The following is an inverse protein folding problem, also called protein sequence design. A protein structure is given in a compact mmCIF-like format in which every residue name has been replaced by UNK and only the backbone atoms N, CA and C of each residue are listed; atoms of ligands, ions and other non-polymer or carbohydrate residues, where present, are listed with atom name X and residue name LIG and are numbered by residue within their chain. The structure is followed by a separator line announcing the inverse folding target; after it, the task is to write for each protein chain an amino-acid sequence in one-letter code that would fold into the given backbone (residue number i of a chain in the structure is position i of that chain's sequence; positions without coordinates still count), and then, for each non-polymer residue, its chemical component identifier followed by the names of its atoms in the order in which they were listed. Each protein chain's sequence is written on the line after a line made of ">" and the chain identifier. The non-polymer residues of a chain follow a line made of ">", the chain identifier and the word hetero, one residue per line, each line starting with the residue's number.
data_IF_666225744582
#
_entry.id   IF_666225744582
#
_cell.length_a   1.000
_cell.length_b   1.000
_cell.length_c   1.000
_cell.angle_alpha   90.00
_cell.angle_beta   90.00
_cell.angle_gamma   90.00
#
_symmetry.space_group_name_H-M   'P 1'
#
loop_
_entity.id
_entity.type
_entity.pdbx_description
1 polymer ?
#
# COMPACT_ATOMS: atom_id res chain seq x y z
N UNK A 1 11.34 -3.06 -21.25
CA UNK A 1 9.85 -2.95 -19.97
C UNK A 1 10.56 -2.64 -19.15
N UNK A 2 10.66 -1.85 -18.40
CA UNK A 2 11.33 -1.37 -17.32
C UNK A 2 10.42 -0.96 -16.34
N UNK A 3 10.49 -2.18 -15.84
CA UNK A 3 9.90 -2.50 -14.41
C UNK A 3 10.71 -1.65 -13.23
N UNK A 4 10.13 -0.08 -13.17
CA UNK A 4 11.07 0.94 -11.89
C UNK A 4 10.67 0.17 -10.13
N UNK A 5 12.03 -0.42 -10.18
CA UNK A 5 12.31 -0.83 -8.60
C UNK A 5 11.98 0.37 -7.96
N UNK A 6 11.20 0.81 -7.09
CA UNK A 6 10.72 1.56 -6.01
C UNK A 6 11.32 1.25 -4.92
N UNK A 7 12.77 1.39 -5.03
CA UNK A 7 13.59 1.45 -3.54
C UNK A 7 12.60 2.44 -2.24
N UNK A 8 11.71 1.44 -1.46
CA UNK A 8 10.70 1.61 -0.48
C UNK A 8 12.21 1.47 0.68
N UNK A 9 11.90 2.76 1.69
CA UNK A 9 12.95 2.95 3.06
C UNK A 9 12.31 1.83 3.47
N UNK A 10 13.09 0.50 3.21
CA UNK A 10 12.35 -0.82 4.07
C UNK A 10 13.49 -0.72 5.87
N UNK A 11 12.48 -1.10 6.82
CA UNK A 11 13.23 -1.51 8.22
C UNK A 11 14.04 -2.68 7.60
N UNK A 12 14.38 -3.63 8.12
CA UNK A 12 15.69 -4.64 8.22
C UNK A 12 14.71 -5.35 7.05
N UNK A 13 15.75 -6.33 6.20
CA UNK A 13 15.07 -7.04 5.11
C UNK A 13 14.36 -8.07 5.15
N UNK A 14 13.24 -7.55 5.14
CA UNK A 14 12.22 -8.56 5.01
C UNK A 14 12.11 -9.33 3.94
N UNK A 15 12.64 -10.41 3.45
CA UNK A 15 12.56 -11.19 2.02
C UNK A 15 11.46 -10.81 0.97
N UNK A 16 11.24 -10.63 0.10
CA UNK A 16 10.68 -10.23 -0.53
C UNK A 16 9.55 -11.32 -1.34
N UNK A 17 9.88 -12.38 -0.44
CA UNK A 17 8.23 -13.61 -0.89
C UNK A 17 7.72 -13.91 0.59
N UNK A 18 8.56 -13.10 1.92
CA UNK A 18 8.07 -13.66 3.25
C UNK A 18 6.93 -12.81 3.54
N UNK A 19 5.55 -13.01 2.89
CA UNK A 19 4.19 -11.94 2.95
C UNK A 19 3.36 -12.49 3.74
N UNK A 20 3.38 -14.51 4.16
CA UNK A 20 2.52 -15.16 4.76
C UNK A 20 2.86 -15.34 6.23
N UNK A 21 3.95 -15.12 7.07
CA UNK A 21 4.14 -14.98 8.38
C UNK A 21 3.92 -14.52 8.99
N UNK A 22 2.74 -14.16 9.87
CA UNK A 22 2.88 -13.41 11.15
C UNK A 22 3.86 -12.96 11.53
N UNK A 23 4.66 -12.10 13.02
CA UNK A 23 5.34 -12.51 13.83
C UNK A 23 4.85 -12.48 15.25
N UNK A 24 4.08 -13.77 15.03
CA UNK A 24 3.50 -14.19 16.19
C UNK A 24 3.58 -15.41 16.27
N UNK A 25 3.65 -16.35 18.07
CA UNK A 25 3.05 -17.44 17.98
C UNK A 25 4.27 -18.72 17.14
N UNK A 26 3.53 -19.81 16.57
CA UNK A 26 3.80 -20.73 16.06
C UNK A 26 4.77 -20.36 14.46
N UNK A 27 4.21 -18.88 13.84
CA UNK A 27 5.02 -18.59 12.94
C UNK A 27 5.79 -17.74 13.06
N UNK A 28 5.70 -17.12 14.18
CA UNK A 28 7.77 -16.59 14.35
C UNK A 28 8.61 -17.90 14.40
N UNK A 29 8.56 -18.77 15.03
CA UNK A 29 9.35 -20.56 14.04
C UNK A 29 9.91 -20.47 12.98
N UNK A 30 8.74 -20.54 12.41
CA UNK A 30 8.80 -20.67 11.09
C UNK A 30 9.53 -19.37 10.28
N UNK A 31 9.32 -18.47 10.54
CA UNK A 31 9.87 -17.39 9.73
C UNK A 31 11.59 -17.16 10.43
N UNK A 32 11.72 -17.45 11.56
CA UNK A 32 13.36 -18.05 11.98
C UNK A 32 13.81 -19.11 11.01
N UNK A 33 13.47 -19.73 11.22
CA UNK A 33 13.96 -20.99 10.29
C UNK A 33 14.28 -20.61 8.89
N UNK A 34 13.04 -19.68 8.24
CA UNK A 34 13.07 -19.55 6.68
C UNK A 34 14.02 -18.32 6.94
N UNK A 35 14.40 -17.73 7.74
CA UNK A 35 15.48 -16.86 7.62
C UNK A 35 16.70 -17.04 7.58
N UNK A 36 17.04 -18.50 8.69
CA UNK A 36 18.22 -19.21 8.59
C UNK A 36 18.61 -20.20 7.67
N UNK A 37 17.43 -20.44 6.86
CA UNK A 37 17.94 -21.17 5.14
C UNK A 37 18.26 -20.02 4.30
N UNK A 38 17.76 -18.67 4.13
CA UNK A 38 17.68 -17.97 3.27
C UNK A 38 19.55 -17.73 3.81
N UNK A 39 19.63 -17.10 5.27
CA UNK A 39 21.02 -16.27 5.58
C UNK A 39 22.04 -17.90 5.16
N UNK A 40 21.88 -18.91 5.17
CA UNK A 40 22.92 -20.09 4.68
C UNK A 40 22.93 -19.65 3.21
N UNK A 41 22.10 -19.84 2.74
CA UNK A 41 22.20 -19.95 0.98
C UNK A 41 22.79 -18.26 0.63
N UNK A 42 22.44 -17.51 1.31
CA UNK A 42 23.37 -15.98 1.06
C UNK A 42 24.80 -16.12 1.25
N UNK A 43 25.03 -16.53 2.54
CA UNK A 43 26.83 -17.26 3.25
C UNK A 43 27.27 -18.13 2.01
N UNK A 44 26.39 -19.09 1.21
CA UNK A 44 27.46 -19.94 0.74
C UNK A 44 27.51 -19.38 -1.38
N UNK A 45 26.55 -18.25 -1.24
CA UNK A 45 26.89 -17.15 -2.70
C UNK A 45 27.63 -16.03 -2.31
N UNK A 46 28.28 -15.93 -1.52
CA UNK A 46 29.78 -14.79 -1.04
C UNK A 46 30.76 -14.87 -2.39
N UNK A 47 30.75 -14.34 -3.49
CA UNK A 47 31.28 -14.17 -4.25
C UNK A 47 31.77 -13.06 -4.01
N UNK A 48 32.59 -12.63 -2.54
CA UNK A 48 34.02 -11.85 -2.50
C UNK A 48 33.53 -10.34 -2.88
N UNK A 49 32.00 -9.83 -3.07
CA UNK A 49 31.97 -8.64 -3.23
C UNK A 49 31.53 -7.47 -2.10
N UNK A 50 32.95 -6.87 -2.06
CA UNK A 50 32.94 -5.48 -1.15
C UNK A 50 31.52 -5.33 -0.75
N UNK A 51 31.09 -4.56 0.47
CA UNK A 51 30.55 -4.20 1.06
C UNK A 51 30.04 -2.68 0.36
N UNK A 52 30.37 -2.46 -0.76
CA UNK A 52 30.00 -1.30 -1.18
C UNK A 52 28.80 -1.17 -1.49
N UNK A 53 27.97 -0.61 -0.98
CA UNK A 53 27.05 0.64 -1.43
C UNK A 53 27.74 1.40 -2.49
N UNK A 54 27.56 0.78 -3.78
CA UNK A 54 27.96 2.08 -4.48
C UNK A 54 27.53 3.24 -4.07
N UNK A 55 28.34 4.11 -3.24
CA UNK A 55 27.97 5.27 -3.22
C UNK A 55 27.95 6.16 -4.66
N UNK A 56 26.81 5.79 -5.36
CA UNK A 56 26.41 6.76 -6.52
C UNK A 56 26.24 8.05 -6.19
N UNK A 57 27.09 8.78 -6.30
CA UNK A 57 27.50 10.08 -5.58
C UNK A 57 26.07 10.72 -5.34
N UNK A 58 25.87 10.95 -4.08
CA UNK A 58 24.75 11.93 -3.52
C UNK A 58 24.56 13.21 -4.96
N UNK A 59 23.39 13.04 -5.21
CA UNK A 59 23.04 14.14 -6.63
C UNK A 59 22.69 15.35 -5.92
N UNK A 60 23.33 16.00 -5.45
CA UNK A 60 23.40 17.23 -4.57
C UNK A 60 22.70 18.09 -5.97
N UNK A 61 21.32 18.55 -5.84
CA UNK A 61 20.39 19.30 -6.42
C UNK A 61 21.64 20.30 -6.93
N UNK A 62 21.77 20.86 -7.95
CA UNK A 62 22.70 21.91 -8.45
C UNK A 62 22.70 23.50 -7.91
N UNK A 63 21.21 23.60 -7.15
CA UNK A 63 20.42 24.51 -7.09
C UNK A 63 19.93 24.56 -5.75
N UNK A 64 20.03 25.32 -5.17
CA UNK A 64 18.82 25.61 -3.57
C UNK A 64 18.17 26.60 -4.29
N UNK A 65 16.23 25.66 -4.53
CA UNK A 65 15.13 26.35 -5.13
C UNK A 65 15.06 27.86 -3.73
N UNK A 66 14.67 29.00 -4.45
CA UNK A 66 14.75 30.61 -3.93
C UNK A 66 13.48 30.41 -3.34
N UNK A 67 12.69 31.26 -2.29
CA UNK A 67 11.33 31.38 -1.70
C UNK A 67 10.48 31.65 -2.78
N UNK A 68 10.40 32.34 -3.49
CA UNK A 68 10.19 33.18 -5.09
C UNK A 68 9.51 31.95 -6.05
N UNK A 69 10.62 30.70 -6.03
CA UNK A 69 10.61 29.36 -6.86
C UNK A 69 9.08 28.40 -6.26
N UNK A 70 8.87 28.34 -5.01
CA UNK A 70 8.52 27.50 -4.15
C UNK A 70 6.82 28.21 -3.60
N UNK A 71 6.83 29.61 -3.39
CA UNK A 71 5.61 30.18 -3.34
C UNK A 71 5.28 30.21 -4.53
N UNK A 72 3.36 28.94 -4.20
CA UNK A 72 2.23 29.14 -5.42
C UNK A 72 2.56 27.76 -5.46
N UNK A 73 3.46 26.82 -5.48
CA UNK A 73 3.90 25.67 -6.71
C UNK A 73 2.81 24.68 -6.26
N UNK A 74 1.89 24.67 -5.17
CA UNK A 74 0.98 23.67 -5.07
C UNK A 74 -0.47 24.08 -5.61
N UNK A 75 -1.05 25.58 -6.12
CA UNK A 75 -2.23 26.33 -5.83
C UNK A 75 -2.77 25.54 -7.49
N UNK A 76 -1.51 24.80 -8.57
CA UNK A 76 -2.32 24.43 -10.08
C UNK A 76 -3.10 22.91 -9.31
N UNK A 77 -2.87 22.47 -8.36
CA UNK A 77 -3.39 20.74 -7.70
C UNK A 77 -4.65 21.45 -7.08
N UNK A 78 -5.11 22.62 -6.49
CA UNK A 78 -6.35 23.12 -6.20
C UNK A 78 -7.35 23.43 -6.98
N UNK A 79 -8.44 23.06 -6.92
CA UNK A 79 -9.46 23.13 -8.00
C UNK A 79 -11.05 22.99 -7.68
N UNK A 80 -12.03 22.88 -8.46
CA UNK A 80 -13.61 22.48 -7.70
C UNK A 80 -13.43 21.01 -8.38
N UNK A 81 -14.37 20.38 -7.83
CA UNK A 81 -15.04 18.77 -7.95
C UNK A 81 -14.99 18.42 -8.96
N UNK A 82 -15.27 18.62 -9.84
CA UNK A 82 -15.91 18.58 -11.40
C UNK A 82 -13.92 18.30 -11.94
N UNK A 83 -13.41 19.22 -11.52
CA UNK A 83 -12.18 19.00 -12.48
C UNK A 83 -11.35 17.47 -11.81
N UNK A 84 -11.76 17.29 -10.62
CA UNK A 84 -10.98 15.80 -10.42
C UNK A 84 -11.63 14.55 -11.32
N UNK A 85 -10.50 13.53 -12.05
CA UNK A 85 -11.04 12.32 -12.45
C UNK A 85 -11.35 11.84 -11.70
N UNK A 86 -12.75 11.38 -11.85
CA UNK A 86 -13.70 9.82 -11.35
C UNK A 86 -13.30 8.62 -12.18
N UNK A 87 -12.25 8.48 -13.02
CA UNK A 87 -12.52 7.17 -13.80
C UNK A 87 -10.91 6.93 -12.96
N UNK A 88 -10.16 7.53 -12.99
CA UNK A 88 -8.77 7.35 -12.13
C UNK A 88 -9.25 6.95 -10.71
N UNK A 89 -9.89 5.51 -10.29
CA UNK A 89 -9.76 5.03 -8.75
C UNK A 89 -8.68 4.10 -8.47
N UNK A 90 -8.66 4.50 -7.16
CA UNK A 90 -7.13 3.71 -6.69
C UNK A 90 -8.32 2.17 -5.85
N UNK A 91 -7.25 1.51 -4.94
CA UNK A 91 -7.64 0.80 -4.12
C UNK A 91 -6.26 0.30 -3.22
N UNK A 92 -6.77 -0.41 -1.93
CA UNK A 92 -5.62 -0.17 -0.69
C UNK A 92 -5.05 -1.30 -1.32
N UNK A 93 -3.65 -1.49 -0.81
CA UNK A 93 -2.84 -2.57 -0.99
C UNK A 93 -2.08 -2.84 0.44
N UNK A 94 -2.48 -3.83 1.36
CA UNK A 94 -1.50 -4.46 2.47
C UNK A 94 -0.43 -4.48 2.56
N UNK A 95 0.83 -4.45 2.73
CA UNK A 95 1.82 -5.09 2.91
C UNK A 95 1.73 -6.09 4.51
N UNK A 96 1.53 -7.21 4.12
CA UNK A 96 1.78 -7.91 5.02
C UNK A 96 2.87 -8.24 5.62
N UNK A 97 4.11 -7.80 5.70
CA UNK A 97 5.26 -7.72 5.98
C UNK A 97 5.70 -6.68 7.37
N UNK A 98 4.73 -5.70 7.12
CA UNK A 98 4.56 -4.63 8.07
C UNK A 98 3.52 -4.10 8.96
N UNK A 99 2.93 -5.28 8.92
CA UNK A 99 1.43 -5.24 8.85
C UNK A 99 2.19 -6.07 10.76
N UNK A 100 1.24 -5.16 12.06
CA UNK A 100 1.25 -5.41 13.12
C UNK A 100 0.04 -5.97 14.20
N UNK A 101 -0.35 -6.71 13.04
CA UNK A 101 -2.07 -7.41 13.20
C UNK A 101 -2.92 -7.28 14.06
N UNK A 102 -2.83 -5.80 14.12
CA UNK A 102 -3.69 -5.19 14.81
C UNK A 102 -5.15 -4.65 14.73
N UNK A 103 -6.03 -5.15 13.24
CA UNK A 103 -6.67 -5.13 12.65
C UNK A 103 -7.53 -4.21 12.79
N UNK A 104 -7.28 -2.85 12.26
CA UNK A 104 -7.68 -1.35 12.99
C UNK A 104 -8.26 -1.07 11.10
N UNK A 105 -7.55 -1.69 10.43
CA UNK A 105 -7.89 -1.19 8.97
C UNK A 105 -9.40 -1.85 8.84
N UNK A 106 -9.70 -3.10 9.10
CA UNK A 106 -10.40 -4.23 9.21
C UNK A 106 -11.48 -3.56 9.54
N UNK A 107 -11.47 -3.48 11.12
CA UNK A 107 -12.83 -2.60 11.57
C UNK A 107 -12.86 -1.39 11.36
N UNK A 108 -12.35 -0.20 10.76
CA UNK A 108 -12.82 0.55 9.91
C UNK A 108 -13.30 0.84 8.42
N UNK A 109 -12.95 -0.64 7.93
CA UNK A 109 -13.89 -0.49 7.05
C UNK A 109 -14.74 -1.50 6.84
N UNK A 110 -15.08 -1.86 7.96
CA UNK A 110 -16.37 -2.73 8.61
C UNK A 110 -17.63 -1.99 9.47
N UNK A 111 -17.39 -1.09 9.64
CA UNK A 111 -18.06 -0.08 10.37
C UNK A 111 -18.51 1.13 9.90
N UNK A 112 -17.39 2.21 9.22
CA UNK A 112 -17.14 2.89 8.32
C UNK A 112 -17.20 3.02 7.59
N UNK A 113 -17.06 1.91 6.62
CA UNK A 113 -16.45 1.71 5.18
C UNK A 113 -17.58 0.59 4.27
N UNK A 114 -17.40 -0.23 3.70
CA UNK A 114 -17.13 -0.86 2.72
C UNK A 114 -17.29 -2.70 3.17
N UNK A 115 -17.22 -3.07 4.18
CA UNK A 115 -16.55 -4.33 4.46
C UNK A 115 -15.61 -4.85 3.84
N UNK A 116 -14.87 -4.77 2.77
CA UNK A 116 -13.54 -5.46 1.77
C UNK A 116 -12.45 -5.34 2.30
N UNK A 117 -12.68 -5.84 3.46
CA UNK A 117 -11.32 -6.30 4.42
C UNK A 117 -11.99 -8.24 4.93
N UNK A 118 -10.91 -8.77 4.49
CA UNK A 118 -10.68 -9.35 4.86
C UNK A 118 -9.51 -9.90 6.42
N UNK A 119 -10.17 -10.30 7.09
CA UNK A 119 -9.07 -10.79 8.44
C UNK A 119 -9.31 -12.37 8.73
N UNK A 120 -8.03 -12.94 8.85
CA UNK A 120 -7.52 -13.83 9.03
C UNK A 120 -7.79 -14.49 10.75
N UNK A 121 -8.78 -15.54 11.02
CA UNK A 121 -8.66 -15.80 12.20
C UNK A 121 -7.33 -16.50 13.09
N UNK A 122 -6.30 -16.78 12.14
CA UNK A 122 -5.34 -17.69 12.44
C UNK A 122 -3.94 -16.79 12.29
N UNK A 123 -3.57 -16.33 11.55
CA UNK A 123 -2.84 -15.22 11.36
C UNK A 123 -2.81 -13.96 11.43
N UNK A 124 -4.19 -13.39 12.05
CA UNK A 124 -4.28 -12.16 11.96
C UNK A 124 -3.96 -11.19 10.97
N UNK A 125 -4.02 -11.37 9.49
CA UNK A 125 -3.08 -10.80 8.24
C UNK A 125 -4.61 -10.07 7.60
N UNK A 126 -4.81 -9.01 7.21
CA UNK A 126 -5.97 -8.69 6.77
C UNK A 126 -5.68 -8.96 4.76
N UNK A 127 -6.46 -8.68 4.37
CA UNK A 127 -6.49 -9.05 3.04
C UNK A 127 -7.77 -8.14 2.37
N UNK A 128 -7.46 -7.14 1.18
CA UNK A 128 -8.66 -6.49 0.92
C UNK A 128 -8.85 -7.41 -0.63
N UNK A 129 -10.16 -7.21 -0.89
CA UNK A 129 -11.36 -7.69 -1.93
C UNK A 129 -11.68 -6.59 -2.70
N UNK A 130 -11.90 -7.20 -3.84
CA UNK A 130 -12.17 -6.48 -5.42
C UNK A 130 -13.40 -5.34 -5.01
N UNK A 131 -14.09 -5.42 -4.20
CA UNK A 131 -14.98 -4.59 -3.03
C UNK A 131 -14.82 -3.12 -2.97
N UNK A 132 -13.08 -2.95 -2.91
CA UNK A 132 -12.75 -2.08 -2.22
C UNK A 132 -12.96 -0.62 -3.28
N UNK A 133 -13.55 0.21 -2.56
CA UNK A 133 -14.25 1.58 -3.11
C UNK A 133 -12.56 2.62 -3.30
N UNK A 134 -11.78 2.34 -2.52
CA UNK A 134 -10.66 3.44 -2.18
C UNK A 134 -11.11 4.53 -1.88
N UNK A 135 -11.87 4.33 -0.49
CA UNK A 135 -12.06 5.31 0.28
C UNK A 135 -10.94 5.86 1.16
N UNK A 136 -10.05 5.31 1.26
CA UNK A 136 -8.37 5.35 2.27
C UNK A 136 -8.67 5.41 3.33
N UNK A 137 -9.99 5.10 4.60
CA UNK A 137 -10.22 4.93 5.61
C UNK A 137 -9.22 4.07 6.48
N UNK A 138 -8.87 3.17 5.82
CA UNK A 138 -8.19 2.14 6.00
C UNK A 138 -6.11 2.63 6.62
N UNK A 139 -6.01 3.39 5.17
CA UNK A 139 -4.94 4.02 5.08
C UNK A 139 -4.58 4.72 6.60
N UNK A 140 -5.33 5.61 6.82
CA UNK A 140 -5.16 7.12 7.70
C UNK A 140 -5.76 6.31 9.07
N UNK A 141 -6.17 5.12 9.46
CA UNK A 141 -6.10 4.85 10.63
C UNK A 141 -4.64 3.74 10.74
N UNK A 142 -4.05 3.28 10.37
CA UNK A 142 -3.05 2.44 10.13
C UNK A 142 -1.92 3.08 10.86
N UNK A 143 -1.53 2.43 12.15
CA UNK A 143 -0.32 2.42 12.90
C UNK A 143 0.95 2.74 12.73
N UNK A 144 0.94 2.09 11.02
CA UNK A 144 2.48 1.56 10.69
C UNK A 144 2.29 2.65 9.51
N UNK A 145 3.21 3.41 9.39
CA UNK A 145 3.62 4.68 8.11
C UNK A 145 3.98 3.64 6.94
N UNK A 146 3.30 3.86 5.86
CA UNK A 146 3.44 3.17 5.06
C UNK A 146 2.60 1.77 4.83
N UNK A 147 2.37 1.17 5.56
CA UNK A 147 1.91 -0.51 5.57
C UNK A 147 0.63 -0.24 4.48
N UNK A 148 0.09 0.18 4.57
CA UNK A 148 -1.34 0.44 3.63
C UNK A 148 -0.94 1.32 2.41
N UNK A 149 -0.65 1.23 1.14
CA UNK A 149 -0.94 2.19 -0.10
C UNK A 149 -2.35 1.87 -0.99
N UNK A 150 -2.08 3.45 -1.49
CA UNK A 150 -2.62 3.27 -2.43
C UNK A 150 -2.74 3.08 -4.28
N UNK A 151 -2.72 2.13 -4.87
CA UNK A 151 -2.45 1.56 -6.03
C UNK A 151 -3.58 1.67 -7.10
N UNK A 152 -3.29 2.47 -8.65
CA UNK A 152 -4.60 1.86 -9.30
C UNK A 152 -5.51 0.99 -9.47
N UNK A 153 -6.79 1.06 -9.17
CA UNK A 153 -7.66 -0.20 -9.76
C UNK A 153 -7.27 -1.08 -11.09
N UNK A 154 -7.41 -1.79 -11.14
CA UNK A 154 -6.85 -2.94 -12.50
C UNK A 154 -8.37 -3.27 -13.01
N UNK A 155 -9.30 -3.18 -12.05
CA UNK A 155 -10.81 -3.49 -12.31
C UNK A 155 -11.67 -2.58 -12.71
N UNK A 156 -12.62 -2.71 -13.86
CA UNK A 156 -13.65 -1.32 -13.97
C UNK A 156 -14.48 -0.50 -12.51
N UNK A 157 -14.42 0.25 -12.12
CA UNK A 157 -15.18 0.87 -11.02
C UNK A 157 -16.88 0.78 -11.18
N UNK A 158 -17.49 0.15 -10.42
CA UNK A 158 -19.26 0.06 -10.76
C UNK A 158 -19.19 0.38 -9.22
N UNK A 159 -21.00 1.79 -9.23
CA UNK A 159 -20.73 2.48 -8.23
C UNK A 159 -21.90 1.37 -7.90
N UNK A 160 -21.79 0.33 -6.26
CA UNK A 160 -23.13 0.01 -5.86
C UNK A 160 -24.06 0.98 -5.40
N UNK A 161 -25.03 1.06 -6.37
CA UNK A 161 -26.10 1.65 -5.82
C UNK A 161 -27.76 1.01 -4.64
N UNK A 162 -26.77 -0.57 -4.24
CA UNK A 162 -28.01 -0.79 -3.48
C UNK A 162 -29.73 -1.24 -4.46
N UNK A 163 -29.90 -0.62 -4.37
CA UNK A 163 -31.42 -0.70 -5.30
C UNK A 163 -31.16 -0.50 -6.95
N UNK A 164 -31.92 -0.93 -7.59
CA UNK A 164 -31.64 -0.66 -8.90
C UNK A 164 -32.58 0.41 -9.43
N UNK A 165 -31.64 1.32 -10.49
CA UNK A 165 -31.89 3.03 -10.52
C UNK A 165 -33.17 2.99 -11.11
N UNK A 166 -34.42 2.76 -11.18
CA UNK A 166 -35.71 3.27 -11.41
C UNK A 166 -35.14 4.67 -12.08
N UNK A 167 -35.36 5.03 -13.49
CA UNK A 167 -35.04 5.65 -14.46
C UNK A 167 -36.22 6.75 -14.39
N UNK A 168 -37.16 7.36 -13.24
CA UNK A 168 -38.33 8.08 -13.69
C UNK A 168 -37.98 8.96 -14.57
N UNK A 169 -39.10 9.08 -15.97
CA UNK A 169 -38.52 10.10 -16.69
C UNK A 169 -39.53 11.19 -16.09
N UNK A 170 -38.75 12.36 -15.69
CA UNK A 170 -40.11 13.65 -15.58
C UNK A 170 -41.21 13.46 -15.89
N UNK A 171 -41.90 12.48 -16.83
CA UNK A 171 -43.24 12.95 -17.38
C UNK A 171 -43.91 11.53 -16.64
N UNK A 172 -43.34 10.64 -16.07
CA UNK A 172 -44.18 9.65 -15.69
C UNK A 172 -44.89 9.43 -14.48
N UNK A 173 -44.93 10.61 -13.61
CA UNK A 173 -46.11 11.07 -12.80
C UNK A 173 -47.64 11.36 -13.59
#
# INVERSE_FOLDING_TARGET
>A
MNSVLFLRIRGPPCGRNMFALPHIGPYLKEREEKMKNVKREIILHHNGRENGYPINGVQVPSKEPKINEIVGRALPKIGAYEKLDDTKQVVALIDGDMCINCGKCYMTCNDSGYQAINFDPKTHIPTVNDDCTGCTLCLSVCPIINCITMVPKTIPHVIKRGQPVKLVHALDT
#
